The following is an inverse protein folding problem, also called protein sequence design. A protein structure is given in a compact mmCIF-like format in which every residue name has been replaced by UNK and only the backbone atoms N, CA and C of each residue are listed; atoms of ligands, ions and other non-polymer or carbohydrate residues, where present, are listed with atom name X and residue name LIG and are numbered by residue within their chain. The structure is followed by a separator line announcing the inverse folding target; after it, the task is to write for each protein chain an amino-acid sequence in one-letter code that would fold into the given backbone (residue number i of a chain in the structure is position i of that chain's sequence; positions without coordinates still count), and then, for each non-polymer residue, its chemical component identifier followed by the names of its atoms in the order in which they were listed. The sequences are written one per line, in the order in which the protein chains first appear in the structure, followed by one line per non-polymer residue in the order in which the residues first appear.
data_IF_924254660670
#
_entry.id   IF_924254660670
#
_cell.length_a   1.000
_cell.length_b   1.000
_cell.length_c   1.000
_cell.angle_alpha   90.00
_cell.angle_beta   90.00
_cell.angle_gamma   90.00
#
_symmetry.space_group_name_H-M   'P 1'
#
loop_
_entity.id
_entity.type
_entity.pdbx_description
1 polymer ?
#
# COMPACT_ATOMS: atom_id res chain seq x y z
N UNK A 1 -13.94 -1.21 -13.33
CA UNK A 1 -13.02 -0.23 -12.71
C UNK A 1 -14.66 0.62 -11.88
N UNK A 2 -15.46 1.16 -12.64
CA UNK A 2 -16.38 1.81 -12.55
C UNK A 2 -17.01 1.32 -11.14
N UNK A 3 -17.51 -0.15 -11.50
CA UNK A 3 -18.29 -0.95 -10.17
C UNK A 3 -17.33 -0.29 -9.09
N UNK A 4 -16.03 -0.95 -9.30
CA UNK A 4 -14.94 -1.25 -8.02
C UNK A 4 -15.27 0.15 -7.38
N UNK A 5 -14.90 1.30 -8.08
CA UNK A 5 -14.98 3.24 -7.89
C UNK A 5 -16.03 3.11 -7.19
N UNK A 6 -17.36 2.84 -7.87
CA UNK A 6 -18.66 3.47 -6.97
C UNK A 6 -18.94 2.57 -5.68
N UNK A 7 -18.55 1.28 -5.46
CA UNK A 7 -18.47 0.25 -4.33
C UNK A 7 -17.40 1.19 -3.37
N UNK A 8 -16.15 1.30 -3.32
CA UNK A 8 -15.52 2.14 -2.83
C UNK A 8 -16.08 3.35 -1.90
N UNK A 9 -16.75 4.01 -2.82
CA UNK A 9 -17.09 5.68 -2.80
C UNK A 9 -18.40 4.98 -1.99
N UNK A 10 -19.62 4.57 -1.77
CA UNK A 10 -20.24 4.14 -1.32
C UNK A 10 -19.75 3.59 0.20
N UNK A 11 -19.15 2.80 -0.02
CA UNK A 11 -18.39 2.47 1.34
C UNK A 11 -17.44 3.47 2.54
N UNK A 12 -17.18 4.36 1.61
CA UNK A 12 -16.36 5.41 2.65
C UNK A 12 -17.23 6.48 3.07
N UNK A 13 -18.37 6.90 2.08
CA UNK A 13 -19.52 7.38 3.40
C UNK A 13 -19.97 6.92 4.14
N UNK A 14 -20.51 5.53 3.54
CA UNK A 14 -21.38 4.99 4.87
C UNK A 14 -20.18 5.05 6.04
N UNK A 15 -18.95 4.48 6.13
CA UNK A 15 -17.71 4.46 7.20
C UNK A 15 -18.08 5.99 7.90
N UNK A 16 -17.61 7.01 6.99
CA UNK A 16 -17.27 8.53 7.44
C UNK A 16 -18.98 8.70 8.61
N UNK A 17 -20.04 8.50 7.86
CA UNK A 17 -21.90 8.98 8.16
C UNK A 17 -21.72 8.43 10.00
N UNK A 18 -20.57 7.19 9.99
CA UNK A 18 -20.66 6.40 11.42
C UNK A 18 -19.70 6.82 12.15
N UNK A 19 -18.77 7.62 12.14
CA UNK A 19 -17.19 7.98 12.46
C UNK A 19 -16.25 6.95 12.11
N UNK A 20 -16.43 6.37 11.42
CA UNK A 20 -15.05 5.38 11.36
C UNK A 20 -14.29 5.98 9.93
N UNK A 21 -13.20 5.74 10.12
CA UNK A 21 -12.34 6.30 8.92
C UNK A 21 -12.10 5.24 8.27
N UNK A 22 -12.36 5.50 6.58
CA UNK A 22 -12.54 4.37 5.46
C UNK A 22 -10.92 4.36 4.88
N UNK A 23 -10.72 3.59 5.16
CA UNK A 23 -9.02 2.66 3.78
C UNK A 23 -10.12 1.89 2.87
N UNK A 24 -9.62 3.02 1.39
CA UNK A 24 -10.04 2.87 0.09
C UNK A 24 -8.92 1.71 -0.27
N UNK A 25 -9.14 0.51 -0.65
CA UNK A 25 -8.26 -0.56 -0.82
C UNK A 25 -8.54 -0.55 -2.35
N UNK A 26 -8.17 -0.04 -3.30
CA UNK A 26 -8.57 -0.48 -4.79
C UNK A 26 -6.94 -1.80 -5.08
N UNK A 27 -7.03 -2.64 -4.74
CA UNK A 27 -5.99 -3.74 -5.14
C UNK A 27 -6.28 -3.90 -6.54
N UNK A 28 -5.08 -3.52 -7.46
CA UNK A 28 -4.96 -4.40 -8.89
C UNK A 28 -3.35 -5.30 -8.43
N UNK A 29 -4.36 -7.00 -8.47
CA UNK A 29 -3.59 -8.22 -8.85
C UNK A 29 -2.23 -8.06 -9.87
N UNK A 30 -1.10 -8.53 -9.29
CA UNK A 30 0.23 -8.60 -9.65
C UNK A 30 0.27 -9.71 -10.72
N UNK A 31 -0.88 -10.43 -11.30
CA UNK A 31 -0.71 -11.47 -12.05
C UNK A 31 -0.56 -11.36 -13.05
N UNK A 32 0.60 -12.19 -13.93
CA UNK A 32 0.77 -12.26 -15.24
C UNK A 32 1.96 -11.94 -16.04
N UNK A 33 2.68 -11.94 -17.13
CA UNK A 33 3.62 -11.05 -17.71
C UNK A 33 3.75 -9.65 -18.33
N UNK A 34 3.01 -9.08 -17.09
CA UNK A 34 2.96 -7.63 -17.92
C UNK A 34 4.32 -6.47 -17.32
N UNK A 35 5.00 -5.43 -17.75
CA UNK A 35 5.98 -4.57 -17.55
C UNK A 35 5.46 -3.54 -16.81
N UNK A 36 6.34 -2.96 -15.65
CA UNK A 36 6.16 -2.29 -14.78
C UNK A 36 5.27 -0.94 -15.13
N UNK A 37 5.46 -0.30 -16.49
CA UNK A 37 4.60 0.67 -17.43
C UNK A 37 3.05 0.55 -17.33
N UNK A 38 3.10 -0.51 -17.76
CA UNK A 38 1.90 -1.11 -17.96
C UNK A 38 0.94 -1.23 -16.57
N UNK A 39 1.72 -1.52 -15.51
CA UNK A 39 1.09 -1.46 -14.20
C UNK A 39 0.39 -0.12 -13.77
N UNK A 40 2.04 0.72 -14.10
CA UNK A 40 1.57 2.26 -14.01
C UNK A 40 0.38 3.21 -14.13
N UNK A 41 -0.07 2.41 -15.53
CA UNK A 41 -0.53 3.14 -16.40
C UNK A 41 -2.27 2.66 -15.85
N UNK A 42 -2.81 1.43 -15.56
CA UNK A 42 -3.50 1.03 -14.97
C UNK A 42 -3.83 1.38 -13.71
N UNK A 43 -2.69 1.36 -12.90
CA UNK A 43 -2.64 2.33 -11.72
C UNK A 43 -3.12 3.87 -11.72
N UNK A 44 -2.59 4.32 -12.43
CA UNK A 44 -3.28 6.17 -12.57
C UNK A 44 -4.55 5.49 -13.21
N UNK A 45 -5.18 5.20 -13.92
CA UNK A 45 -6.60 4.68 -14.21
C UNK A 45 -7.35 4.72 -13.35
N UNK A 46 -7.00 3.54 -12.50
CA UNK A 46 -8.31 2.98 -11.34
C UNK A 46 -8.31 4.10 -10.43
N UNK A 47 -6.99 4.84 -9.80
CA UNK A 47 -6.86 5.76 -8.74
C UNK A 47 -7.66 6.88 -9.22
N UNK A 48 -7.60 7.16 -10.62
CA UNK A 48 -8.37 8.53 -11.16
C UNK A 48 -9.59 8.43 -10.88
N UNK A 49 -10.47 7.34 -11.45
CA UNK A 49 -11.66 6.52 -11.35
C UNK A 49 -11.89 6.34 -9.52
N UNK A 50 -11.46 6.07 -8.62
CA UNK A 50 -11.59 6.18 -7.49
C UNK A 50 -11.66 7.63 -6.75
N UNK A 51 -10.68 8.39 -6.81
CA UNK A 51 -11.14 9.59 -6.74
C UNK A 51 -12.21 10.38 -7.36
N UNK A 52 -12.52 10.19 -8.46
CA UNK A 52 -13.57 10.57 -9.01
C UNK A 52 -15.08 10.37 -8.70
N UNK A 53 -15.18 8.67 -8.18
CA UNK A 53 -16.04 8.66 -7.61
C UNK A 53 -16.47 9.09 -5.82
N UNK A 54 -15.17 9.26 -5.28
CA UNK A 54 -14.94 9.43 -4.02
C UNK A 54 -15.65 11.02 -3.77
N UNK A 55 -15.34 11.86 -4.97
CA UNK A 55 -16.11 13.44 -4.98
C UNK A 55 -17.12 13.49 -5.24
N UNK A 56 -18.04 12.14 -6.71
CA UNK A 56 -19.61 12.52 -6.47
C UNK A 56 -20.17 11.93 -5.23
N UNK A 57 -19.52 11.06 -4.65
CA UNK A 57 -20.30 10.70 -3.09
C UNK A 57 -19.95 11.55 -2.00
N UNK A 58 -19.47 13.26 -1.97
CA UNK A 58 -19.19 13.83 -1.08
C UNK A 58 -18.24 12.83 -0.28
N UNK A 59 -17.66 12.12 -0.04
CA UNK A 59 -16.65 12.13 0.69
C UNK A 59 -15.16 12.69 1.35
N UNK A 60 -14.87 13.39 2.52
CA UNK A 60 -14.30 13.80 3.13
C UNK A 60 -12.86 13.34 3.18
N UNK A 61 -12.16 14.01 2.32
CA UNK A 61 -10.41 13.19 1.46
C UNK A 61 -9.84 12.87 2.83
N UNK A 62 -9.75 14.58 3.67
CA UNK A 62 -8.76 14.46 4.81
C UNK A 62 -9.12 13.56 5.88
N UNK A 63 -10.41 12.72 5.84
CA UNK A 63 -10.99 11.71 6.73
C UNK A 63 -10.21 10.27 5.95
N UNK A 64 -10.26 9.91 4.91
CA UNK A 64 -9.59 9.24 4.50
C UNK A 64 -8.05 8.22 4.80
N UNK A 65 -7.72 7.21 4.18
CA UNK A 65 -6.91 6.64 3.73
C UNK A 65 -6.85 5.56 2.79
N UNK A 66 -5.54 5.75 2.01
CA UNK A 66 -5.44 4.70 0.47
C UNK A 66 -5.00 4.02 1.05
N UNK A 67 -4.97 2.25 0.58
CA UNK A 67 -4.02 1.23 0.53
C UNK A 67 -4.48 0.90 -0.59
N UNK A 68 -3.05 1.28 -1.59
CA UNK A 68 -3.14 0.58 -2.70
C UNK A 68 -2.05 -0.34 -2.87
N UNK A 69 -1.57 -1.10 -4.03
CA UNK A 69 -0.32 -1.88 -4.07
C UNK A 69 0.33 -1.27 -4.84
N UNK A 70 1.86 -1.63 -4.63
CA UNK A 70 2.93 -0.99 -5.19
C UNK A 70 3.12 -1.10 -6.70
N UNK A 71 3.70 0.10 -7.19
CA UNK A 71 3.97 -0.76 -8.89
C UNK A 71 4.92 -1.12 -9.23
N UNK A 72 4.55 -2.42 -9.16
CA UNK A 72 5.77 -3.61 -9.33
C UNK A 72 5.74 -4.12 -11.38
N UNK A 73 6.29 -4.55 -12.12
CA UNK A 73 5.81 -5.74 -12.99
C UNK A 73 4.82 -7.19 -12.28
N UNK A 74 4.09 -7.72 -13.21
CA UNK A 74 3.57 -8.91 -13.26
C UNK A 74 4.37 -10.06 -12.52
N UNK A 75 3.70 -10.84 -11.81
CA UNK A 75 4.33 -11.79 -11.60
C UNK A 75 5.59 -12.99 -12.51
N UNK A 76 4.95 -13.17 -13.10
CA UNK A 76 5.85 -13.48 -14.26
C UNK A 76 6.78 -13.00 -15.14
N UNK A 77 6.86 -11.53 -14.71
CA UNK A 77 7.76 -10.57 -15.31
C UNK A 77 9.63 -10.45 -14.53
N UNK A 78 10.25 -10.11 -14.79
CA UNK A 78 11.47 -10.10 -14.12
C UNK A 78 11.59 -8.68 -13.32
N UNK A 79 11.93 -8.93 -11.83
CA UNK A 79 11.87 -7.98 -10.70
C UNK A 79 12.68 -7.03 -11.32
N UNK A 80 12.41 -6.21 -10.67
CA UNK A 80 12.78 -4.31 -11.05
C UNK A 80 13.44 -4.32 -9.32
N UNK A 81 14.91 -2.97 -9.56
CA UNK A 81 15.21 -2.38 -8.09
C UNK A 81 14.13 -1.74 -7.29
N UNK A 82 14.06 -1.58 -6.22
CA UNK A 82 13.09 -0.68 -5.39
C UNK A 82 13.41 0.87 -6.03
N UNK A 83 14.41 1.42 -5.80
CA UNK A 83 14.45 2.61 -6.69
C UNK A 83 13.41 3.13 -7.91
N UNK A 84 13.19 2.03 -8.65
CA UNK A 84 12.13 1.95 -9.87
C UNK A 84 10.75 1.91 -9.26
N UNK A 85 10.67 0.88 -8.70
CA UNK A 85 9.15 0.29 -7.96
C UNK A 85 8.58 2.11 -7.33
N UNK A 86 9.49 2.61 -6.36
CA UNK A 86 9.46 3.85 -6.11
C UNK A 86 9.41 5.13 -6.64
N UNK A 87 10.01 5.04 -7.80
CA UNK A 87 9.94 6.02 -8.97
C UNK A 87 8.63 6.15 -9.68
N UNK A 88 8.03 4.93 -9.84
CA UNK A 88 6.64 4.61 -10.73
C UNK A 88 6.10 4.86 -9.50
N UNK A 89 5.80 4.43 -8.35
CA UNK A 89 4.47 4.55 -7.57
C UNK A 89 4.47 5.76 -7.27
N UNK A 90 5.51 6.14 -6.72
CA UNK A 90 5.09 8.36 -6.39
C UNK A 90 4.60 8.59 -7.71
N UNK A 91 5.15 8.40 -8.69
CA UNK A 91 4.85 9.60 -9.83
C UNK A 91 3.35 8.92 -10.28
N UNK A 92 2.60 7.68 -10.05
CA UNK A 92 1.54 7.12 -9.98
C UNK A 92 0.32 8.36 -9.31
N UNK A 93 1.16 8.23 -7.97
CA UNK A 93 0.25 9.08 -7.20
C UNK A 93 0.40 10.62 -7.21
N UNK A 94 1.24 10.64 -7.66
CA UNK A 94 1.60 12.39 -7.81
C UNK A 94 0.41 12.86 -8.51
N UNK A 95 -0.15 11.89 -9.96
CA UNK A 95 -0.60 12.27 -11.23
C UNK A 95 -2.06 11.81 -10.74
N UNK A 96 -2.62 11.35 -9.59
CA UNK A 96 -3.99 10.94 -9.47
C UNK A 96 -4.50 10.92 -7.54
N UNK A 97 -3.81 11.19 -6.89
CA UNK A 97 -4.11 11.36 -5.29
C UNK A 97 -4.63 12.83 -5.30
N UNK A 98 -5.62 13.87 -4.10
CA UNK A 98 -5.16 14.84 -4.37
C UNK A 98 -4.43 15.06 -2.70
N UNK A 99 -3.68 16.20 -2.54
CA UNK A 99 -3.34 16.20 -1.32
C UNK A 99 -3.48 16.33 -0.28
N UNK A 100 -5.31 16.55 0.11
CA UNK A 100 -5.64 16.35 0.85
C UNK A 100 -5.80 15.40 1.52
N UNK A 101 -5.97 13.95 1.12
CA UNK A 101 -5.75 12.73 1.74
C UNK A 101 -4.39 12.40 2.51
N UNK A 102 -4.82 12.04 3.93
CA UNK A 102 -3.23 12.40 4.65
C UNK A 102 -2.28 11.28 4.54
N UNK A 103 -2.62 10.19 4.44
CA UNK A 103 -1.51 8.39 3.96
C UNK A 103 -2.02 7.96 2.86
N UNK A 104 -1.03 7.15 2.36
CA UNK A 104 -1.15 5.60 1.97
C UNK A 104 -0.52 4.53 2.99
N UNK A 105 -1.38 3.69 2.99
CA UNK A 105 -0.52 2.64 3.49
C UNK A 105 -1.00 1.38 2.33
N UNK A 106 0.59 1.39 2.00
CA UNK A 106 0.54 0.21 1.15
C UNK A 106 0.28 -1.63 1.48
N UNK A 107 -0.25 -1.90 0.52
CA UNK A 107 -0.31 -3.59 0.67
C UNK A 107 0.80 -4.09 0.37
N UNK A 108 1.18 -5.08 0.44
CA UNK A 108 2.33 -5.96 0.21
C UNK A 108 2.55 -6.93 -1.49
N UNK A 109 0.57 -7.29 -1.40
CA UNK A 109 0.58 -7.54 -3.18
C UNK A 109 1.15 -8.67 -3.87
N UNK A 110 1.48 -9.68 -2.49
CA UNK A 110 2.55 -10.75 -2.73
C UNK A 110 3.55 -10.85 -2.98
N UNK A 111 4.27 -9.80 -2.65
CA UNK A 111 5.99 -9.14 -2.25
C UNK A 111 6.36 -10.13 -1.12
N UNK A 112 7.82 -10.29 -0.96
CA UNK A 112 8.07 -11.04 0.54
C UNK A 112 8.20 -10.18 1.24
N UNK A 113 8.64 -10.52 2.82
CA UNK A 113 8.99 -9.41 4.17
C UNK A 113 9.43 -7.91 3.67
N UNK A 114 10.75 -8.96 3.06
CA UNK A 114 12.16 -8.25 3.05
C UNK A 114 11.81 -7.26 1.73
N UNK A 115 11.24 -7.56 0.98
CA UNK A 115 11.10 -6.56 -1.30
C UNK A 115 9.86 -5.48 -0.77
N UNK A 116 9.23 -6.04 0.15
CA UNK A 116 7.73 -5.12 0.37
C UNK A 116 8.30 -3.63 1.35
N UNK A 117 9.45 -3.77 1.90
CA UNK A 117 10.07 -2.93 3.00
C UNK A 117 11.11 -2.32 2.13
N UNK A 118 12.01 -2.98 1.37
CA UNK A 118 12.94 -2.20 0.76
C UNK A 118 11.98 -1.51 -0.36
N UNK A 119 11.37 -1.45 -0.75
CA UNK A 119 10.44 -0.71 -1.61
C UNK A 119 9.88 0.71 -0.73
N UNK A 120 9.37 0.58 0.35
CA UNK A 120 8.62 0.95 1.02
C UNK A 120 9.43 2.42 1.59
N UNK A 121 10.92 1.59 1.60
CA UNK A 121 12.07 2.66 2.13
C UNK A 121 12.41 3.78 1.29
N UNK A 122 12.60 2.72 0.13
CA UNK A 122 13.12 3.62 -1.42
C UNK A 122 12.47 4.68 -2.13
N UNK A 123 10.84 4.52 -1.59
CA UNK A 123 9.64 5.56 -1.61
C UNK A 123 9.96 6.50 -0.42
N UNK A 124 9.75 6.57 0.51
CA UNK A 124 10.16 7.30 1.42
C UNK A 124 11.70 8.17 1.23
N UNK A 125 12.80 7.52 0.82
CA UNK A 125 14.11 8.16 0.23
C UNK A 125 13.83 9.20 -1.14
N UNK A 126 13.17 8.61 -1.37
CA UNK A 126 12.97 9.55 -2.30
C UNK A 126 12.84 10.66 -2.75
N UNK A 127 13.60 11.98 -3.38
CA UNK A 127 13.10 13.12 -3.13
C UNK A 127 12.54 13.96 -4.39
N UNK A 128 11.52 13.93 -3.95
CA UNK A 128 9.92 14.29 -4.58
C UNK A 128 9.24 14.68 -3.76
N UNK A 129 8.20 15.48 -4.33
CA UNK A 129 6.75 16.25 -3.59
C UNK A 129 6.12 15.12 -3.13
N UNK A 130 5.63 14.84 -1.76
CA UNK A 130 4.82 13.92 -1.41
C UNK A 130 4.04 14.85 -0.07
N UNK A 131 3.10 15.21 -0.64
CA UNK A 131 1.95 15.67 0.64
C UNK A 131 1.52 14.71 1.00
N UNK A 132 1.76 13.55 1.10
CA UNK A 132 0.64 12.51 2.01
C UNK A 132 1.99 11.14 2.43
N UNK A 133 1.85 10.87 4.00
CA UNK A 133 2.47 10.01 4.35
C UNK A 133 2.65 8.80 3.82
N UNK A 134 3.76 8.28 3.41
CA UNK A 134 3.85 6.63 2.55
C UNK A 134 4.36 5.99 3.90
N UNK A 135 3.50 4.82 3.81
CA UNK A 135 3.53 3.94 5.30
C UNK A 135 3.00 2.42 4.78
N UNK A 136 2.69 1.57 5.94
CA UNK A 136 2.29 0.24 5.54
C UNK A 136 0.91 -0.30 6.07
N UNK A 137 0.40 -0.79 5.70
CA UNK A 137 -0.57 -1.98 6.01
C UNK A 137 -0.77 -3.40 5.19
N UNK A 138 0.46 -4.22 5.86
CA UNK A 138 0.63 -5.79 5.57
C UNK A 138 0.30 -6.59 6.08
N UNK A 139 -0.43 -7.56 5.17
CA UNK A 139 -0.89 -8.64 6.25
C UNK A 139 0.11 -9.91 6.03
N UNK A 140 0.30 -10.34 5.55
CA UNK A 140 1.33 -11.58 5.24
C UNK A 140 2.88 -11.19 5.28
N UNK A 141 3.33 -10.00 4.84
CA UNK A 141 4.54 -9.55 5.19
C UNK A 141 4.90 -9.31 6.16
N UNK A 142 3.89 -9.00 7.53
CA UNK A 142 4.48 -8.60 8.87
C UNK A 142 4.20 -10.61 9.65
N UNK A 143 3.42 -11.14 9.40
CA UNK A 143 3.07 -12.26 9.86
C UNK A 143 3.71 -13.94 9.22
N UNK A 144 4.51 -14.14 8.33
CA UNK A 144 4.62 -15.17 7.46
C UNK A 144 5.89 -15.69 7.96
N UNK A 145 6.77 -14.84 8.94
CA UNK A 145 8.02 -15.26 9.66
C UNK A 145 7.46 -16.06 10.96
N UNK A 146 6.64 -14.82 11.77
CA UNK A 146 6.01 -14.99 12.99
C UNK A 146 5.18 -16.63 12.53
N UNK A 147 4.28 -17.14 12.10
CA UNK A 147 3.31 -17.87 11.69
C UNK A 147 4.21 -19.17 11.37
N UNK A 148 5.96 -19.31 10.88
CA UNK A 148 6.87 -20.25 10.48
C UNK A 148 7.19 -20.32 11.56
N UNK A 149 7.31 -19.55 12.96
CA UNK A 149 8.13 -19.76 13.90
C UNK A 149 7.13 -20.22 14.81
N UNK A 150 5.81 -20.06 14.81
CA UNK A 150 5.10 -20.70 15.60
C UNK A 150 4.45 -21.90 15.80
N UNK A 151 4.49 -21.94 14.54
CA UNK A 151 4.26 -23.42 13.73
C UNK A 151 2.95 -24.42 14.92
N UNK A 152 2.42 -23.73 15.44
CA UNK A 152 1.25 -24.83 16.56
C UNK A 152 1.66 -24.55 18.13
N UNK A 153 2.70 -24.38 17.95
CA UNK A 153 3.49 -25.09 19.79
C UNK A 153 3.35 -23.31 20.58
N UNK A 154 2.77 -24.21 21.53
CA UNK A 154 2.73 -23.31 22.58
C UNK A 154 3.91 -22.67 23.19
N UNK A 155 4.97 -23.45 22.94
CA UNK A 155 5.84 -23.27 23.80
C UNK A 155 6.55 -21.91 23.30
N UNK A 156 6.23 -21.61 22.23
CA UNK A 156 7.04 -20.73 21.30
C UNK A 156 6.75 -18.93 21.78
N UNK A 157 4.92 -18.97 22.66
CA UNK A 157 4.44 -18.07 22.98
C UNK A 157 5.50 -16.95 23.70
N UNK A 158 6.53 -17.59 24.40
CA UNK A 158 7.29 -16.77 25.17
C UNK A 158 8.74 -16.55 25.17
N UNK A 159 9.14 -16.67 23.08
CA UNK A 159 10.40 -16.65 22.88
C UNK A 159 10.27 -14.88 22.43
N UNK A 160 10.80 -14.17 22.75
CA UNK A 160 10.90 -12.52 21.88
C UNK A 160 10.74 -12.78 20.05
N UNK A 161 9.69 -12.14 20.14
CA UNK A 161 9.12 -11.71 18.37
C UNK A 161 10.65 -12.03 17.77
N UNK A 162 10.61 -12.97 16.60
CA UNK A 162 11.85 -13.58 15.70
C UNK A 162 12.41 -12.12 15.65
N UNK A 163 13.99 -11.71 15.72
CA UNK A 163 14.70 -10.71 15.53
C UNK A 163 13.94 -9.80 14.27
N UNK A 164 13.65 -11.04 12.95
CA UNK A 164 13.38 -10.16 11.78
C UNK A 164 12.04 -9.80 11.88
N UNK A 165 11.18 -9.64 12.79
CA UNK A 165 9.73 -8.88 13.35
C UNK A 165 10.24 -7.85 14.40
N UNK A 166 10.94 -7.57 15.11
CA UNK A 166 11.83 -6.85 15.53
C UNK A 166 12.61 -6.34 15.13
N UNK A 167 13.23 -6.59 14.26
CA UNK A 167 14.25 -5.52 13.40
C UNK A 167 13.24 -5.91 12.04
N UNK A 168 11.83 -6.06 11.65
CA UNK A 168 11.41 -5.61 10.75
C UNK A 168 11.61 -4.42 10.30
N UNK A 169 11.99 -3.67 9.33
CA UNK A 169 12.51 -2.36 8.77
C UNK A 169 10.77 -1.25 9.24
N UNK A 170 9.98 -2.07 9.05
CA UNK A 170 8.69 -1.38 9.78
C UNK A 170 9.01 -0.40 11.43
N UNK A 171 10.28 -0.85 11.92
CA UNK A 171 10.63 -0.31 13.21
C UNK A 171 11.55 1.23 12.60
N UNK A 172 12.56 1.23 11.75
CA UNK A 172 13.02 2.42 11.27
C UNK A 172 12.49 3.22 10.33
N UNK A 173 11.29 2.58 9.92
CA UNK A 173 10.21 3.14 8.75
C UNK A 173 8.87 3.94 10.28
N UNK A 174 8.99 3.98 11.26
CA UNK A 174 8.24 4.22 12.28
C UNK A 174 9.17 5.20 12.72
N UNK A 175 10.43 5.36 13.05
CA UNK A 175 11.66 6.58 13.41
C UNK A 175 11.67 7.14 12.27
N UNK A 176 11.07 7.09 11.39
CA UNK A 176 11.46 8.05 10.37
C UNK A 176 10.91 8.82 9.53
N UNK A 177 9.20 8.65 10.54
CA UNK A 177 8.30 9.60 9.48
C UNK A 177 8.19 10.72 11.21
N UNK A 178 8.25 11.85 10.40
CA UNK A 178 8.39 13.17 11.21
C UNK A 178 7.45 13.52 11.99
#
# INVERSE_FOLDING_TARGET
INENANGLARYAIICQENGLVPIVEPEILVDGSHDINKCAEVTERVLAACYKALNDHHVLLEGTLLKPNMVTPGSDSPKVAPEVVAEYTVRALQRTMPPAVPAVVFLSGGQSEEEATLNLNAMNKLKAKKPWTLSFSFGRALQQSTLKAWGGKDDILMLEAPPQLASAPAAEIIDALP
#
